data_IF_647858308605
#
_entry.id   IF_647858308605
#
_cell.length_a   1.000
_cell.length_b   1.000
_cell.length_c   1.000
_cell.angle_alpha   90.00
_cell.angle_beta   90.00
_cell.angle_gamma   90.00
#
_symmetry.space_group_name_H-M   'P 1'
#
loop_
_entity.id
_entity.type
_entity.pdbx_description
1 polymer ?
#
# COMPACT_ATOMS: atom_id res chain seq x y z
N UNK A 1 -3.52 11.32 11.38
CA UNK A 1 -4.71 11.94 10.59
C UNK A 1 -5.08 13.39 11.15
N UNK A 2 -5.18 14.73 10.96
CA UNK A 2 -5.49 15.43 11.23
C UNK A 2 -4.23 16.05 12.49
N UNK A 3 -2.99 15.41 12.21
CA UNK A 3 -2.10 15.57 13.15
C UNK A 3 -2.34 14.67 14.24
N UNK A 4 -3.02 13.77 14.44
CA UNK A 4 -2.71 12.62 15.51
C UNK A 4 -2.75 11.23 14.83
N UNK A 5 -1.82 10.38 15.97
CA UNK A 5 -1.06 9.45 15.83
C UNK A 5 -2.46 8.39 15.13
N UNK A 6 -1.83 7.27 14.32
CA UNK A 6 -2.93 6.34 14.17
C UNK A 6 -2.45 5.33 13.84
N UNK A 7 -2.88 3.85 14.28
CA UNK A 7 -2.03 2.68 14.15
C UNK A 7 -1.76 2.05 13.19
N UNK A 8 -0.10 1.62 12.77
CA UNK A 8 -0.15 1.10 11.24
C UNK A 8 -0.76 -0.44 11.65
N UNK A 9 -1.13 -1.18 9.97
CA UNK A 9 -1.38 -2.22 10.37
C UNK A 9 -3.25 -2.01 10.28
N UNK A 10 -3.42 -1.35 10.87
CA UNK A 10 -5.20 -1.61 11.52
C UNK A 10 -5.73 -0.57 10.00
N UNK A 11 -7.33 -0.65 9.75
CA UNK A 11 -8.33 0.46 9.45
C UNK A 11 -8.67 1.50 9.90
N UNK A 12 -7.73 2.93 9.82
CA UNK A 12 -8.23 3.90 10.02
C UNK A 12 -9.17 4.76 8.88
N UNK A 13 -9.91 5.35 10.09
CA UNK A 13 -11.07 6.22 9.48
C UNK A 13 -10.49 7.66 9.10
N UNK A 14 -10.57 8.07 7.83
CA UNK A 14 -10.06 9.88 7.67
C UNK A 14 -11.29 10.54 7.05
N UNK A 15 -11.75 11.40 7.85
CA UNK A 15 -12.58 12.65 7.31
C UNK A 15 -12.40 13.13 6.33
N UNK A 16 -13.75 13.47 6.11
CA UNK A 16 -13.58 14.31 4.62
C UNK A 16 -12.84 15.66 4.61
N UNK A 17 -11.83 16.00 4.01
CA UNK A 17 -10.99 16.90 3.93
C UNK A 17 -9.86 17.47 5.12
N UNK A 18 -9.42 15.73 5.75
CA UNK A 18 -8.52 15.47 6.47
C UNK A 18 -7.30 15.08 6.01
N UNK A 19 -5.89 15.42 6.37
CA UNK A 19 -4.93 14.59 6.03
C UNK A 19 -4.56 13.84 6.76
N UNK A 20 -3.88 12.67 5.76
CA UNK A 20 -3.04 11.29 6.13
C UNK A 20 -1.91 11.51 5.77
N UNK A 21 -0.93 12.02 6.83
CA UNK A 21 0.33 12.12 6.68
C UNK A 21 0.92 10.51 6.81
N UNK A 22 1.98 9.72 6.19
CA UNK A 22 2.57 8.93 6.59
C UNK A 22 4.36 9.15 6.21
N UNK A 23 4.75 9.01 7.39
CA UNK A 23 5.99 9.72 7.95
C UNK A 23 7.03 8.36 7.15
N UNK A 24 8.35 9.01 7.42
CA UNK A 24 9.21 7.55 7.53
C UNK A 24 8.91 6.02 8.04
N UNK A 25 10.05 5.54 7.11
CA UNK A 25 9.31 3.40 7.59
C UNK A 25 10.85 3.78 8.79
N UNK A 26 10.31 3.23 9.58
CA UNK A 26 11.73 3.09 10.80
C UNK A 26 11.94 1.71 10.93
N UNK A 27 11.63 0.40 10.70
CA UNK A 27 12.31 -0.94 9.90
C UNK A 27 11.82 -0.92 8.50
N UNK A 28 12.11 -1.74 7.45
CA UNK A 28 12.18 -2.20 5.95
C UNK A 28 12.50 -1.04 5.63
N UNK A 29 11.60 -1.20 4.46
CA UNK A 29 12.03 -0.18 2.81
C UNK A 29 10.50 0.44 2.06
N UNK A 30 9.92 -0.22 2.59
CA UNK A 30 8.13 0.01 1.63
C UNK A 30 7.15 0.19 2.97
N UNK A 31 6.07 1.04 3.32
CA UNK A 31 4.77 1.22 3.60
C UNK A 31 4.08 1.34 2.33
N UNK A 32 2.70 0.57 2.59
CA UNK A 32 1.70 0.19 1.77
C UNK A 32 0.27 1.26 2.51
N UNK A 33 -0.36 1.94 1.51
CA UNK A 33 -1.79 2.51 2.14
C UNK A 33 -2.50 2.30 1.29
N UNK A 34 -3.76 1.39 2.12
CA UNK A 34 -4.65 1.01 1.32
C UNK A 34 -5.84 1.52 1.47
N UNK A 35 -6.48 2.08 0.54
CA UNK A 35 -8.15 2.65 0.57
C UNK A 35 -9.22 1.82 0.36
N UNK A 36 -10.36 1.92 1.49
CA UNK A 36 -11.77 0.89 1.21
C UNK A 36 -11.97 1.44 -0.45
N UNK A 37 -12.59 0.15 -0.59
CA UNK A 37 -12.53 0.56 -2.56
C UNK A 37 -12.20 0.31 -3.63
N UNK A 38 -10.57 0.69 -3.09
CA UNK A 38 -9.34 0.95 -3.61
C UNK A 38 -9.03 2.02 -4.94
N UNK A 39 -7.91 2.20 -5.17
CA UNK A 39 -7.76 3.20 -6.28
C UNK A 39 -8.21 2.94 -7.49
N UNK A 40 -9.29 3.35 -8.28
CA UNK A 40 -9.52 3.16 -9.40
C UNK A 40 -9.56 3.68 -10.86
N UNK A 41 -8.00 3.40 -10.32
CA UNK A 41 -7.58 4.13 -12.23
C UNK A 41 -7.58 3.21 -12.91
N UNK A 42 -7.03 3.70 -14.48
CA UNK A 42 -7.70 2.55 -15.21
C UNK A 42 -6.86 1.48 -15.31
N UNK A 43 -7.25 0.41 -15.65
CA UNK A 43 -6.21 -0.56 -15.80
C UNK A 43 -5.28 -1.22 -17.40
N UNK A 44 -4.00 -1.22 -17.14
CA UNK A 44 -2.96 -1.39 -18.56
C UNK A 44 -3.16 -3.02 -18.38
N UNK A 45 -3.42 -3.47 -19.49
CA UNK A 45 -3.01 -5.23 -19.78
C UNK A 45 -4.15 -6.28 -18.05
N UNK A 46 -5.34 -5.30 -17.82
CA UNK A 46 -5.89 -5.82 -16.54
C UNK A 46 -5.41 -5.69 -15.53
N UNK A 47 -4.16 -4.82 -15.21
CA UNK A 47 -3.28 -4.27 -14.30
C UNK A 47 -3.37 -3.25 -14.13
N UNK A 48 -3.61 -2.56 -12.19
CA UNK A 48 -3.29 -1.49 -11.99
C UNK A 48 -1.97 -1.03 -11.27
N UNK A 49 -0.56 -2.30 -11.77
CA UNK A 49 0.48 -2.09 -10.87
C UNK A 49 1.95 -0.99 -12.10
N UNK A 50 2.40 -0.34 -11.56
CA UNK A 50 2.94 0.29 -12.28
C UNK A 50 4.61 -0.47 -12.20
N UNK A 51 4.54 -0.49 -14.21
CA UNK A 51 5.86 -1.03 -14.40
C UNK A 51 6.90 -0.04 -14.52
N UNK A 52 7.96 0.07 -13.97
CA UNK A 52 8.93 0.76 -13.98
C UNK A 52 9.97 0.91 -15.15
N UNK A 53 10.49 -0.11 -15.86
CA UNK A 53 11.40 -0.57 -16.65
C UNK A 53 10.99 -0.22 -18.31
N UNK A 54 9.20 -1.07 -18.23
CA UNK A 54 8.69 -0.43 -19.77
C UNK A 54 7.97 1.04 -19.85
N UNK A 55 7.57 1.64 -17.86
CA UNK A 55 6.18 2.39 -17.87
C UNK A 55 4.99 2.35 -18.36
N UNK A 56 4.62 0.47 -18.06
CA UNK A 56 3.41 0.43 -18.24
C UNK A 56 2.63 0.79 -17.07
N UNK A 57 1.45 0.64 -17.09
CA UNK A 57 0.41 0.73 -15.66
C UNK A 57 0.69 2.85 -15.90
N UNK A 58 -0.23 2.86 -14.29
CA UNK A 58 -0.10 4.36 -13.64
C UNK A 58 1.57 4.59 -13.76
N UNK A 59 1.28 5.77 -13.98
CA UNK A 59 2.18 7.03 -13.54
C UNK A 59 2.23 7.28 -12.34
N UNK A 60 4.06 7.11 -11.63
CA UNK A 60 4.31 7.52 -10.01
C UNK A 60 3.37 8.75 -9.81
N UNK A 61 3.13 8.33 -8.86
CA UNK A 61 2.37 9.45 -8.02
C UNK A 61 3.46 10.84 -7.72
N UNK A 62 3.37 12.04 -8.48
CA UNK A 62 3.23 13.27 -8.08
C UNK A 62 2.64 14.31 -7.62
N UNK A 63 3.39 15.68 -7.10
CA UNK A 63 2.73 16.59 -6.31
C UNK A 63 1.09 17.10 -7.01
N UNK A 64 0.11 16.73 -6.83
CA UNK A 64 -1.37 17.18 -7.53
C UNK A 64 -2.20 16.19 -7.92
N UNK A 65 -1.45 14.87 -7.83
CA UNK A 65 -1.91 13.56 -8.33
C UNK A 65 -3.27 13.52 -7.56
N UNK A 66 -4.43 13.40 -8.19
CA UNK A 66 -6.05 13.30 -7.45
C UNK A 66 -6.23 11.82 -8.26
N UNK A 67 -6.62 11.23 -7.51
CA UNK A 67 -6.87 9.27 -7.19
C UNK A 67 -8.14 9.18 -7.18
N UNK A 68 -8.59 8.83 -8.12
CA UNK A 68 -10.20 8.02 -8.02
C UNK A 68 -10.40 6.96 -7.43
N UNK A 69 -11.18 6.97 -6.29
CA UNK A 69 -11.66 5.53 -5.60
C UNK A 69 -12.49 4.98 -5.88
N UNK A 70 -12.85 3.96 -5.38
CA UNK A 70 -13.42 2.52 -6.06
C UNK A 70 -14.47 2.75 -4.95
N UNK A 71 -15.59 2.14 -5.49
CA UNK A 71 -16.88 2.29 -4.52
C UNK A 71 -16.77 0.87 -3.72
N UNK A 72 -16.88 1.25 -2.17
CA UNK A 72 -16.25 0.21 -1.17
C UNK A 72 -17.59 -1.16 -1.53
N UNK A 73 -17.14 -2.36 -1.69
CA UNK A 73 -17.59 -3.49 -1.63
C UNK A 73 -18.26 -3.89 0.16
N UNK A 74 -19.56 -4.17 0.18
CA UNK A 74 -19.87 -4.79 2.10
C UNK A 74 -19.69 -4.09 2.96
N UNK A 75 -20.05 -4.46 4.10
CA UNK A 75 -19.40 -3.69 5.26
C UNK A 75 -17.96 -4.16 5.93
N UNK A 76 -17.44 -3.37 6.24
CA UNK A 76 -15.80 -3.40 6.71
C UNK A 76 -15.94 -5.13 7.51
N UNK A 77 -14.89 -6.04 7.20
CA UNK A 77 -14.51 -7.23 7.74
C UNK A 77 -14.52 -7.12 9.13
N UNK A 78 -15.19 -7.36 10.01
CA UNK A 78 -14.88 -7.29 11.78
C UNK A 78 -13.54 -8.26 11.70
N UNK A 79 -12.23 -7.90 11.68
CA UNK A 79 -11.30 -8.88 11.60
C UNK A 79 -10.60 -8.47 12.49
N UNK A 80 -10.43 -9.43 13.63
CA UNK A 80 -8.81 -8.56 14.75
C UNK A 80 -7.51 -9.13 13.84
N UNK A 81 -6.85 -7.67 13.83
CA UNK A 81 -5.54 -8.11 13.13
C UNK A 81 -4.42 -8.57 13.92
N UNK A 82 -4.02 -9.64 13.76
CA UNK A 82 -3.09 -10.25 14.01
C UNK A 82 -1.40 -9.29 14.12
N UNK A 83 -1.01 -9.22 15.00
CA UNK A 83 -0.14 -8.64 15.11
C UNK A 83 1.48 -9.26 13.69
N UNK A 84 1.64 -8.50 12.73
CA UNK A 84 2.36 -8.83 11.76
C UNK A 84 4.30 -8.77 12.53
N UNK A 85 4.87 -9.58 12.45
CA UNK A 85 6.29 -9.56 12.63
C UNK A 85 6.47 -8.01 11.75
N UNK A 86 7.52 -6.95 12.11
CA UNK A 86 8.81 -6.33 12.02
C UNK A 86 9.40 -7.11 10.84
N UNK A 87 10.34 -6.66 9.42
CA UNK A 87 11.16 -7.13 8.90
C UNK A 87 12.87 -7.73 9.93
N UNK A 88 13.09 -8.50 9.92
CA UNK A 88 14.34 -8.69 10.73
C UNK A 88 15.42 -8.41 10.32
N UNK A 89 16.46 -8.03 11.71
CA UNK A 89 17.67 -7.33 11.33
C UNK A 89 18.78 -8.03 10.56
N UNK A 90 19.01 -9.46 10.31
CA UNK A 90 19.10 -10.35 9.04
C UNK A 90 18.58 -10.98 8.67
N UNK A 91 18.46 -10.81 6.67
CA UNK A 91 17.03 -11.40 6.24
C UNK A 91 18.06 -12.76 5.49
N UNK A 92 17.50 -13.90 5.97
CA UNK A 92 18.19 -15.09 5.46
C UNK A 92 17.11 -15.94 4.71
N UNK A 93 17.52 -15.79 3.04
CA UNK A 93 17.14 -16.23 2.37
C UNK A 93 16.89 -17.86 1.72
N UNK A 94 16.27 -18.33 1.43
CA UNK A 94 15.87 -19.73 0.90
C UNK A 94 16.31 -19.81 -0.36
N UNK A 95 16.88 -20.30 -1.22
CA UNK A 95 16.91 -20.56 -2.59
C UNK A 95 17.32 -21.59 -3.31
N UNK A 96 16.08 -21.72 -4.01
CA UNK A 96 16.36 -22.76 -5.04
C UNK A 96 17.50 -23.03 -6.15
N UNK A 97 18.25 -23.99 -6.27
CA UNK A 97 19.35 -24.12 -7.48
C UNK A 97 18.76 -23.51 -9.14
N UNK A 98 19.55 -23.19 -9.75
CA UNK A 98 18.97 -23.06 -11.13
C UNK A 98 18.66 -21.90 -11.74
N UNK A 99 18.34 -21.53 -12.73
CA UNK A 99 18.79 -22.63 -14.09
C UNK A 99 20.30 -22.99 -14.45
N UNK A 100 21.41 -22.13 -14.32
CA UNK A 100 22.82 -22.02 -14.07
C UNK A 100 23.63 -21.95 -12.79
N UNK A 101 22.73 -22.72 -11.92
CA UNK A 101 23.83 -23.26 -10.62
C UNK A 101 25.04 -23.74 -10.67
#
# INVERSE_FOLDING_TARGET
VGGRPAAWGAPVVVPAGELLEVGAVSAGVRGYVAVRGGIAVEPVLGSRATDLLSGLGPAPLAEGTVLPLGRPAGAPARVDTAPQPGPPAELVLRVAPGPRA
#
